data_IF_687566102723
#
_entry.id   IF_687566102723
#
_cell.length_a   1.000
_cell.length_b   1.000
_cell.length_c   1.000
_cell.angle_alpha   90.00
_cell.angle_beta   90.00
_cell.angle_gamma   90.00
#
_symmetry.space_group_name_H-M   'P 1'
#
loop_
_entity.id
_entity.type
_entity.pdbx_description
1 polymer ?
#
# COMPACT_ATOMS: atom_id res chain seq x y z
N UNK A 1 0.75 -3.36 13.29
CA UNK A 1 2.33 -3.29 13.87
C UNK A 1 2.09 -2.77 15.18
N UNK A 2 1.04 -1.69 15.52
CA UNK A 2 0.75 -1.09 16.82
C UNK A 2 0.23 -1.58 18.01
N UNK A 3 0.02 -3.13 17.67
CA UNK A 3 -0.36 -3.99 18.85
C UNK A 3 0.96 -4.33 19.98
N UNK A 4 0.79 -3.80 20.62
CA UNK A 4 2.05 -4.16 22.19
C UNK A 4 2.96 -5.09 21.61
N UNK A 5 2.35 -6.70 21.42
CA UNK A 5 2.76 -7.59 21.14
C UNK A 5 3.74 -7.66 19.96
N UNK A 6 3.30 -6.68 18.89
CA UNK A 6 4.29 -6.24 17.92
C UNK A 6 4.89 -5.45 17.53
N UNK A 7 4.95 -4.13 18.32
CA UNK A 7 4.96 -2.89 17.87
C UNK A 7 6.71 -2.78 18.66
N UNK A 8 7.27 -4.25 19.76
CA UNK A 8 8.37 -3.85 20.06
C UNK A 8 9.31 -4.33 19.04
N UNK A 9 8.95 -5.67 17.97
CA UNK A 9 9.93 -6.09 17.14
C UNK A 9 9.92 -5.34 16.24
N UNK A 10 8.79 -4.32 15.71
CA UNK A 10 9.04 -3.23 14.74
C UNK A 10 9.99 -2.02 14.83
N UNK A 11 9.59 -1.42 16.60
CA UNK A 11 10.78 -0.68 17.21
C UNK A 11 12.18 -1.40 17.07
N UNK A 12 12.79 -2.69 17.05
CA UNK A 12 13.88 -3.29 17.41
C UNK A 12 14.05 -2.78 15.40
N UNK A 13 13.56 -3.46 14.71
CA UNK A 13 14.14 -3.25 13.45
C UNK A 13 14.37 -1.61 13.13
N UNK A 14 13.65 -0.92 13.44
CA UNK A 14 14.01 0.53 13.05
C UNK A 14 15.29 0.86 13.72
N UNK A 15 15.46 0.75 15.01
CA UNK A 15 16.47 0.71 15.71
C UNK A 15 17.88 0.07 15.42
N UNK A 16 17.95 -0.58 14.44
CA UNK A 16 19.13 -1.74 13.71
C UNK A 16 20.20 -0.93 13.31
N UNK A 17 21.44 -0.95 13.53
CA UNK A 17 22.46 -0.62 12.96
C UNK A 17 23.00 -1.05 11.61
N UNK A 18 22.77 -2.32 11.59
CA UNK A 18 23.71 -3.77 10.57
C UNK A 18 22.42 -4.11 9.76
N UNK A 19 22.60 -4.43 8.66
CA UNK A 19 21.42 -5.27 8.33
C UNK A 19 21.30 -6.76 9.07
N UNK A 20 22.26 -7.47 9.18
CA UNK A 20 22.32 -8.50 10.20
C UNK A 20 21.06 -8.14 11.27
N UNK A 21 21.40 -7.51 12.37
CA UNK A 21 20.49 -6.67 13.70
C UNK A 21 19.16 -6.38 13.12
N UNK A 22 18.77 -5.63 11.45
CA UNK A 22 17.18 -5.47 10.85
C UNK A 22 16.79 -6.85 10.48
N UNK A 23 16.82 -7.86 9.82
CA UNK A 23 16.87 -9.22 9.28
C UNK A 23 16.43 -9.97 10.50
N UNK A 24 17.41 -10.19 11.91
CA UNK A 24 17.13 -10.53 13.06
C UNK A 24 15.46 -10.12 13.91
N UNK A 25 15.51 -8.83 13.67
CA UNK A 25 13.53 -8.33 14.12
C UNK A 25 12.98 -8.48 13.18
N UNK A 26 12.95 -8.87 11.86
CA UNK A 26 12.44 -8.63 10.48
C UNK A 26 12.10 -10.53 10.74
N UNK A 27 12.67 -11.16 11.49
CA UNK A 27 12.09 -13.13 11.29
C UNK A 27 11.19 -12.92 12.89
N UNK A 28 11.33 -11.97 13.28
CA UNK A 28 10.50 -12.12 14.67
C UNK A 28 9.02 -11.88 14.03
N UNK A 29 9.18 -10.39 12.80
CA UNK A 29 7.48 -9.76 12.74
C UNK A 29 7.07 -10.77 11.48
N UNK A 30 7.89 -11.54 10.59
CA UNK A 30 7.64 -12.63 9.39
C UNK A 30 6.14 -13.43 9.79
N UNK A 31 6.31 -14.01 11.12
CA UNK A 31 5.11 -15.05 11.40
C UNK A 31 4.39 -14.67 11.67
N UNK A 32 4.18 -13.18 12.20
CA UNK A 32 2.62 -12.37 12.82
C UNK A 32 2.05 -11.79 11.43
N UNK A 33 3.02 -11.55 10.50
CA UNK A 33 2.91 -11.37 8.74
C UNK A 33 1.99 -12.67 8.26
N UNK A 34 2.54 -13.51 8.29
CA UNK A 34 2.32 -14.69 7.75
C UNK A 34 0.93 -15.01 8.21
N UNK A 35 1.06 -15.09 9.75
CA UNK A 35 -0.52 -15.10 10.12
C UNK A 35 -1.63 -14.29 9.44
N UNK A 36 -1.28 -12.90 9.76
CA UNK A 36 -2.67 -12.06 9.50
C UNK A 36 -2.96 -12.57 8.00
N UNK A 37 -1.82 -12.61 7.14
CA UNK A 37 -2.59 -12.99 5.57
C UNK A 37 -2.79 -14.45 5.77
N UNK A 38 -2.62 -15.14 6.22
CA UNK A 38 -3.63 -16.36 6.65
C UNK A 38 -4.73 -16.44 6.64
N UNK A 39 -5.26 -15.72 7.85
CA UNK A 39 -6.37 -15.46 8.42
C UNK A 39 -7.46 -14.48 7.05
N UNK A 40 -6.70 -13.59 6.57
CA UNK A 40 -7.19 -12.95 5.11
C UNK A 40 -7.57 -13.92 4.03
N UNK A 41 -6.41 -14.63 3.15
CA UNK A 41 -6.89 -15.14 2.26
C UNK A 41 -8.05 -16.55 2.94
N UNK A 42 -8.31 -17.14 4.16
CA UNK A 42 -9.43 -17.76 4.85
C UNK A 42 -10.57 -17.22 4.62
N UNK A 43 -10.48 -15.53 5.21
CA UNK A 43 -11.59 -15.16 4.97
C UNK A 43 -12.21 -14.76 3.71
N UNK A 44 -11.48 -14.71 2.59
CA UNK A 44 -11.54 -14.08 1.46
C UNK A 44 -11.84 -15.49 0.77
N UNK A 45 -11.89 -16.63 1.21
CA UNK A 45 -12.15 -17.81 0.29
C UNK A 45 -11.84 -18.22 -1.19
N UNK A 46 -10.25 -17.93 -1.27
CA UNK A 46 -10.41 -18.20 -3.45
C UNK A 46 -10.53 -16.26 -3.96
N UNK A 47 -10.90 -15.47 -2.99
CA UNK A 47 -11.28 -14.22 -4.00
C UNK A 47 -10.13 -13.64 -4.10
N UNK A 48 -9.91 -12.50 -4.58
CA UNK A 48 -8.76 -11.75 -5.10
C UNK A 48 -8.23 -10.90 -3.97
N UNK A 49 -6.61 -11.23 -3.73
CA UNK A 49 -6.36 -10.54 -2.61
C UNK A 49 -5.01 -9.82 -3.06
N UNK A 50 -5.07 -8.08 -2.75
CA UNK A 50 -4.62 -7.28 -2.88
C UNK A 50 -3.59 -7.06 -1.94
N UNK A 51 -1.72 -7.41 -1.97
CA UNK A 51 -1.35 -6.80 -0.45
C UNK A 51 -0.69 -5.74 -0.33
N UNK A 52 -0.48 -4.94 0.02
CA UNK A 52 0.41 -3.62 0.35
C UNK A 52 2.09 -3.86 0.50
N UNK A 53 2.69 -3.29 0.14
CA UNK A 53 3.93 -3.33 1.11
C UNK A 53 3.50 -2.36 2.20
N UNK A 54 4.61 -2.33 3.34
CA UNK A 54 5.00 -1.07 4.28
C UNK A 54 5.03 0.26 3.21
N UNK A 55 3.84 0.73 4.03
CA UNK A 55 3.80 2.65 3.37
C UNK A 55 3.99 3.45 4.26
N UNK A 56 3.72 3.43 5.78
CA UNK A 56 3.79 4.70 6.37
C UNK A 56 5.11 4.80 6.80
N UNK A 57 5.77 6.21 7.18
CA UNK A 57 7.02 6.47 7.35
C UNK A 57 7.29 5.41 8.94
N UNK A 58 8.81 5.55 9.00
CA UNK A 58 9.56 4.85 10.34
C UNK A 58 8.90 5.64 11.39
N UNK A 59 9.38 6.98 11.28
CA UNK A 59 8.41 8.03 12.53
C UNK A 59 7.33 7.63 13.29
N UNK A 60 6.51 7.10 12.51
CA UNK A 60 5.32 6.62 13.20
C UNK A 60 4.59 5.82 14.44
N UNK A 61 6.19 4.97 14.50
CA UNK A 61 6.33 3.64 15.20
C UNK A 61 7.28 3.92 16.40
N UNK A 62 8.01 4.65 16.40
CA UNK A 62 8.60 5.11 17.47
C UNK A 62 8.20 5.83 18.52
N UNK A 63 8.56 5.81 19.59
CA UNK A 63 7.99 6.30 20.87
C UNK A 63 8.32 8.44 20.90
N UNK A 64 7.20 8.85 21.39
CA UNK A 64 7.52 10.37 21.47
C UNK A 64 8.00 10.74 22.86
N UNK A 65 7.16 10.08 23.69
CA UNK A 65 7.22 10.01 25.42
C UNK A 65 8.46 9.56 26.16
N UNK A 66 9.17 10.36 26.80
CA UNK A 66 10.45 10.30 27.40
C UNK A 66 10.49 8.47 28.24
N UNK A 67 9.96 8.46 28.59
CA UNK A 67 9.39 6.80 29.63
C UNK A 67 9.30 5.67 28.79
N UNK A 68 8.92 5.91 27.25
CA UNK A 68 9.05 4.93 26.24
C UNK A 68 10.04 4.95 25.77
N UNK A 69 10.57 5.83 25.43
CA UNK A 69 12.14 5.91 24.89
C UNK A 69 13.36 5.16 25.62
N UNK A 70 12.79 6.16 26.89
CA UNK A 70 13.56 4.96 28.26
C UNK A 70 13.50 3.43 28.04
N UNK A 71 12.27 3.09 27.91
CA UNK A 71 11.81 1.64 28.12
C UNK A 71 12.41 0.88 26.54
N UNK A 72 12.66 1.57 25.50
CA UNK A 72 13.09 1.14 24.55
C UNK A 72 14.44 1.09 24.20
N UNK A 73 14.90 2.25 25.04
CA UNK A 73 16.32 2.07 25.25
C UNK A 73 17.38 0.87 25.76
N UNK A 74 15.95 0.47 26.84
CA UNK A 74 16.60 -0.55 27.43
C UNK A 74 16.48 -1.53 27.11
N UNK A 75 15.14 -1.97 26.42
CA UNK A 75 14.79 -3.49 26.11
C UNK A 75 16.01 -3.79 24.37
N UNK A 76 16.39 -2.54 24.15
CA UNK A 76 17.45 -2.93 22.50
C UNK A 76 18.78 -2.65 23.29
N UNK A 77 18.97 -2.50 24.56
CA UNK A 77 20.60 -2.71 24.94
C UNK A 77 21.63 -1.49 24.35
N UNK A 78 20.70 -0.28 24.25
CA UNK A 78 20.89 0.67 23.89
C UNK A 78 21.41 2.60 24.84
N UNK A 79 21.61 2.93 24.34
CA UNK A 79 22.02 4.29 25.23
C UNK A 79 20.29 5.33 24.80
N UNK A 80 19.57 5.91 25.92
CA UNK A 80 18.60 6.62 25.92
C UNK A 80 18.88 8.00 24.56
N UNK A 81 20.48 8.26 24.58
CA UNK A 81 21.01 9.22 23.71
C UNK A 81 21.17 8.84 22.40
N UNK A 82 21.17 7.45 22.26
CA UNK A 82 21.25 6.19 20.74
C UNK A 82 19.97 6.48 20.20
N UNK A 83 18.99 6.41 21.41
CA UNK A 83 17.89 6.11 20.64
C UNK A 83 16.97 7.63 20.31
N UNK A 84 17.18 8.42 20.99
CA UNK A 84 16.92 10.16 20.73
C UNK A 84 17.46 10.22 19.33
N UNK A 85 18.91 9.95 18.93
CA UNK A 85 19.12 10.34 17.66
C UNK A 85 18.63 10.14 16.87
N UNK A 86 18.24 8.21 16.86
CA UNK A 86 17.65 7.54 15.41
C UNK A 86 16.31 8.39 15.60
N UNK A 87 15.10 8.57 16.44
CA UNK A 87 14.09 9.14 16.71
C UNK A 87 14.61 10.20 15.88
N UNK A 88 15.04 11.12 16.46
CA UNK A 88 15.44 12.45 15.29
C UNK A 88 15.62 12.48 14.25
N UNK A 89 16.63 11.36 13.78
CA UNK A 89 17.32 11.18 12.50
C UNK A 89 15.70 10.91 11.36
N UNK A 90 14.57 9.98 12.22
CA UNK A 90 13.39 9.61 11.48
C UNK A 90 12.73 11.27 11.25
N UNK A 91 12.42 12.30 12.17
CA UNK A 91 11.88 13.34 11.42
C UNK A 91 12.23 13.83 10.40
N UNK A 92 10.87 14.21 9.56
CA UNK A 92 10.43 14.68 8.23
C UNK A 92 9.74 16.01 8.41
N UNK A 93 10.05 16.93 7.64
CA UNK A 93 9.10 18.28 7.77
C UNK A 93 7.79 17.88 7.15
N UNK A 94 7.97 17.21 5.59
CA UNK A 94 6.50 16.32 5.21
C UNK A 94 7.07 14.80 5.36
N UNK A 95 6.51 14.15 5.78
CA UNK A 95 6.17 12.96 6.06
C UNK A 95 5.76 11.88 4.79
N UNK A 96 4.86 13.03 4.38
CA UNK A 96 3.92 12.42 3.27
C UNK A 96 4.55 12.17 1.86
N UNK A 97 5.54 13.16 1.94
CA UNK A 97 6.16 13.17 0.56
C UNK A 97 7.62 12.53 0.94
N UNK A 98 8.09 12.06 1.92
CA UNK A 98 9.34 11.93 2.73
C UNK A 98 9.92 10.00 2.56
N UNK A 99 10.24 9.60 3.20
CA UNK A 99 11.06 8.48 3.40
C UNK A 99 10.15 7.42 3.80
N UNK A 100 9.18 6.88 2.65
CA UNK A 100 8.15 6.14 3.02
C UNK A 100 7.73 4.78 1.88
N UNK A 101 6.57 3.88 1.70
CA UNK A 101 6.25 3.62 0.53
C UNK A 101 7.74 2.56 -0.28
N UNK A 102 7.92 2.55 -1.41
CA UNK A 102 8.80 2.02 -2.00
C UNK A 102 9.85 2.65 -2.08
N UNK A 103 10.06 3.55 -1.33
CA UNK A 103 11.50 4.44 -1.06
C UNK A 103 12.40 3.39 0.32
N UNK A 104 11.70 3.55 0.84
CA UNK A 104 11.59 2.00 2.00
C UNK A 104 12.11 1.17 1.82
N UNK A 105 11.65 0.58 0.83
CA UNK A 105 12.24 -0.88 0.04
C UNK A 105 12.88 -0.46 -0.78
N UNK A 106 13.62 0.50 -1.30
CA UNK A 106 14.88 0.94 -2.13
C UNK A 106 15.82 0.61 -1.14
N UNK A 107 15.83 1.41 0.29
CA UNK A 107 16.57 2.37 1.34
C UNK A 107 17.15 0.37 2.36
N UNK A 108 15.68 -0.09 2.55
CA UNK A 108 15.87 -1.23 3.54
C UNK A 108 15.29 -2.36 2.61
N UNK A 109 16.21 -2.95 1.46
CA UNK A 109 15.16 -4.24 0.72
C UNK A 109 14.88 -5.28 1.41
N UNK A 110 15.41 -5.34 2.67
CA UNK A 110 15.28 -6.73 3.78
C UNK A 110 13.51 -7.15 4.26
N UNK A 111 12.84 -5.33 3.98
CA UNK A 111 11.72 -5.19 4.33
C UNK A 111 10.73 -5.91 3.72
N UNK A 112 11.00 -5.68 2.39
CA UNK A 112 10.17 -6.39 1.01
C UNK A 112 10.44 -7.86 1.04
N UNK A 113 11.92 -8.27 1.49
CA UNK A 113 12.22 -9.65 1.35
C UNK A 113 11.00 -10.29 2.32
N UNK A 114 10.98 -10.28 3.06
CA UNK A 114 10.53 -10.49 4.65
C UNK A 114 8.73 -10.65 4.35
N UNK A 115 8.49 -9.28 3.37
CA UNK A 115 6.98 -9.40 3.57
C UNK A 115 6.24 -10.17 2.30
N UNK A 116 7.05 -10.43 1.72
CA UNK A 116 7.40 -11.06 0.12
C UNK A 116 6.91 -12.52 1.03
N UNK A 117 7.95 -13.22 1.69
CA UNK A 117 8.20 -14.10 2.29
C UNK A 117 6.89 -14.61 3.18
N UNK A 118 6.40 -13.91 3.90
CA UNK A 118 5.17 -13.91 4.97
C UNK A 118 3.70 -14.09 4.05
N UNK A 119 3.49 -13.14 2.83
CA UNK A 119 2.44 -13.45 1.74
C UNK A 119 2.97 -14.74 1.23
N UNK A 120 3.96 -15.13 0.53
CA UNK A 120 3.98 -16.41 -0.36
C UNK A 120 3.75 -17.42 0.21
N UNK A 121 4.13 -17.29 1.64
CA UNK A 121 4.26 -18.78 2.80
C UNK A 121 2.39 -18.64 3.32
N UNK A 122 2.29 -17.57 3.11
CA UNK A 122 0.39 -17.74 3.94
C UNK A 122 -0.12 -18.45 2.82
N UNK A 123 -0.61 -17.88 1.43
CA UNK A 123 -0.84 -18.31 0.26
C UNK A 123 -1.00 -19.90 -0.11
N UNK A 124 0.62 -20.41 0.38
CA UNK A 124 1.23 -21.48 -0.19
C UNK A 124 0.20 -22.98 1.01
N UNK A 125 0.24 -22.40 2.44
CA UNK A 125 -0.12 -22.70 3.74
C UNK A 125 -1.72 -22.90 3.31
N UNK A 126 -2.53 -21.76 2.83
CA UNK A 126 -4.17 -22.21 2.86
C UNK A 126 -4.43 -22.54 1.21
N UNK A 127 -3.84 -22.83 0.64
CA UNK A 127 -3.64 -23.56 -0.88
C UNK A 127 -3.58 -24.86 -0.40
N UNK A 128 -2.92 -25.43 0.70
CA UNK A 128 -2.67 -26.51 0.95
C UNK A 128 -3.64 -27.11 1.49
N UNK A 129 -4.86 -26.36 2.78
CA UNK A 129 -5.51 -26.57 3.36
C UNK A 129 -7.25 -26.59 2.34
N UNK A 130 -6.84 -25.73 1.29
CA UNK A 130 -8.13 -25.15 0.27
C UNK A 130 -7.52 -25.90 -1.28
N UNK A 131 -7.52 -27.21 -1.38
CA UNK A 131 -7.19 -27.27 -2.88
C UNK A 131 -8.11 -27.09 -4.12
N UNK A 132 -9.18 -26.57 -3.64
CA UNK A 132 -10.43 -26.35 -4.42
C UNK A 132 -10.17 -24.71 -4.87
N UNK A 133 -9.62 -24.09 -3.84
CA UNK A 133 -9.69 -22.72 -4.15
C UNK A 133 -8.56 -22.01 -4.86
N UNK A 134 -8.55 -21.09 -5.63
CA UNK A 134 -7.16 -20.78 -6.56
C UNK A 134 -7.16 -19.24 -5.96
N UNK A 135 -5.72 -19.62 -5.30
CA UNK A 135 -5.37 -18.19 -4.52
C UNK A 135 -4.24 -17.84 -5.57
N UNK A 136 -4.19 -16.60 -5.86
CA UNK A 136 -2.96 -16.20 -6.54
C UNK A 136 -2.94 -14.59 -5.43
N UNK A 137 -1.36 -14.41 -5.07
CA UNK A 137 -1.33 -13.69 -4.24
C UNK A 137 -1.36 -12.04 -5.23
N UNK A 138 -1.28 -11.39 -5.31
CA UNK A 138 -1.00 -10.20 -5.37
C UNK A 138 -0.53 -8.66 -4.73
N UNK A 139 0.92 -9.17 -5.16
CA UNK A 139 2.34 -8.17 -3.93
C UNK A 139 2.15 -6.39 -4.62
N UNK A 140 1.25 -5.23 -4.00
CA UNK A 140 1.34 -4.14 -4.67
C UNK A 140 2.33 -3.44 -3.97
N UNK A 141 3.27 -2.60 -4.99
CA UNK A 141 4.49 -1.65 -4.16
C UNK A 141 4.21 -0.07 -4.48
N UNK A 142 3.98 0.12 -3.07
CA UNK A 142 3.31 1.87 -3.17
C UNK A 142 4.02 2.82 -3.49
N UNK A 143 3.61 4.13 -4.11
CA UNK A 143 4.75 5.32 -4.04
C UNK A 143 5.30 5.45 -4.89
N UNK A 144 5.47 4.66 -6.58
CA UNK A 144 6.49 4.03 -7.42
C UNK A 144 6.15 5.65 -8.08
N UNK A 145 7.51 5.94 -8.19
CA UNK A 145 7.14 7.42 -9.17
C UNK A 145 7.83 7.14 -10.58
N UNK A 146 8.48 6.41 -10.64
CA UNK A 146 9.54 5.93 -11.91
C UNK A 146 9.19 4.48 -12.36
N UNK A 147 9.97 3.96 -13.39
CA UNK A 147 9.67 2.45 -13.63
C UNK A 147 10.93 1.87 -13.15
N UNK A 148 12.18 2.51 -12.95
CA UNK A 148 13.50 2.35 -12.54
C UNK A 148 13.31 1.69 -10.91
N UNK A 149 12.29 2.25 -9.79
CA UNK A 149 12.27 2.24 -8.83
C UNK A 149 11.12 0.79 -8.35
N UNK A 150 10.35 0.53 -9.36
CA UNK A 150 9.07 -0.88 -9.21
C UNK A 150 10.60 -1.75 -9.91
N UNK A 151 10.86 -2.00 -11.00
CA UNK A 151 11.60 -2.74 -11.37
C UNK A 151 12.94 -3.01 -10.31
N UNK A 152 13.84 -2.04 -9.74
CA UNK A 152 14.81 -2.50 -8.35
C UNK A 152 13.95 -3.62 -7.31
N UNK A 153 12.62 -2.79 -6.63
CA UNK A 153 12.14 -3.43 -5.71
C UNK A 153 11.23 -4.77 -6.43
N UNK A 154 10.61 -5.11 -7.44
CA UNK A 154 10.27 -5.96 -8.39
C UNK A 154 11.04 -7.41 -8.13
N UNK A 155 12.26 -6.91 -8.38
CA UNK A 155 13.67 -7.78 -8.26
C UNK A 155 13.66 -8.70 -7.15
N UNK A 156 13.58 -8.00 -6.10
CA UNK A 156 13.42 -8.52 -4.52
C UNK A 156 12.60 -9.35 -4.55
N UNK A 157 11.31 -9.38 -4.71
CA UNK A 157 10.06 -9.41 -4.59
C UNK A 157 10.05 -11.09 -5.56
N UNK A 158 10.25 -10.69 -6.92
CA UNK A 158 10.37 -12.33 -7.48
C UNK A 158 11.57 -13.08 -7.06
N UNK A 159 12.60 -12.96 -6.92
CA UNK A 159 13.82 -13.71 -6.28
C UNK A 159 13.23 -14.46 -5.36
N UNK A 160 12.29 -13.77 -4.22
CA UNK A 160 12.05 -13.99 -2.44
C UNK A 160 10.90 -15.11 -3.08
N UNK A 161 10.00 -14.90 -3.69
CA UNK A 161 8.65 -15.53 -4.14
C UNK A 161 9.00 -16.85 -4.67
N UNK A 162 10.08 -16.89 -6.06
CA UNK A 162 10.37 -17.55 -6.23
C UNK A 162 10.98 -18.89 -5.58
N UNK A 163 11.88 -18.58 -4.88
CA UNK A 163 12.60 -19.23 -4.01
C UNK A 163 11.72 -19.91 -2.85
N UNK A 164 10.83 -18.87 -2.23
CA UNK A 164 10.00 -19.79 -1.19
C UNK A 164 9.09 -20.73 -1.72
N UNK A 165 8.56 -20.64 -3.14
CA UNK A 165 7.49 -21.58 -3.83
C UNK A 165 8.48 -22.88 -4.20
N UNK A 166 9.58 -22.37 -4.42
CA UNK A 166 10.58 -23.75 -4.57
C UNK A 166 10.83 -24.64 -3.55
N UNK A 167 11.16 -23.99 -2.82
CA UNK A 167 11.43 -24.74 -1.37
C UNK A 167 10.56 -25.51 -0.68
N UNK A 168 8.83 -24.75 -1.07
CA UNK A 168 7.76 -25.46 -0.37
C UNK A 168 7.40 -26.43 -1.96
N UNK A 169 7.87 -26.70 -2.87
CA UNK A 169 7.21 -27.46 -3.76
C UNK A 169 6.39 -27.49 -4.56
N UNK A 170 5.78 -26.31 -4.30
CA UNK A 170 4.41 -25.67 -4.29
C UNK A 170 4.21 -25.11 -5.74
N UNK A 171 3.20 -25.34 -6.31
CA UNK A 171 2.61 -24.66 -7.48
C UNK A 171 1.60 -23.42 -7.67
N UNK A 172 2.59 -22.59 -7.22
CA UNK A 172 1.53 -21.47 -6.93
C UNK A 172 2.02 -20.14 -8.17
N UNK A 173 1.25 -19.56 -8.25
CA UNK A 173 0.96 -18.33 -9.16
C UNK A 173 1.10 -16.52 -8.44
N UNK A 174 1.79 -15.93 -8.66
CA UNK A 174 1.46 -14.41 -8.13
C UNK A 174 1.52 -13.03 -9.38
N UNK A 175 1.17 -12.50 -9.10
CA UNK A 175 1.39 -10.59 -9.28
C UNK A 175 1.85 -9.92 -9.04
N UNK A 176 2.77 -9.09 -9.67
CA UNK A 176 3.86 -8.32 -8.56
C UNK A 176 2.72 -6.79 -9.78
N UNK A 177 2.59 -5.57 -9.15
CA UNK A 177 1.83 -3.93 -9.36
C UNK A 177 1.96 -3.34 -8.28
N UNK A 178 1.32 -2.39 -8.70
CA UNK A 178 1.33 -1.00 -7.85
C UNK A 178 1.00 0.05 -7.98
N UNK A 179 1.08 0.62 -6.99
CA UNK A 179 -0.35 1.84 -6.63
C UNK A 179 0.51 2.64 -7.45
N UNK A 180 -0.74 3.52 -7.84
CA UNK A 180 -0.82 4.80 -8.95
C UNK A 180 -1.50 5.60 -7.92
N UNK A 181 -0.36 6.50 -7.44
CA UNK A 181 -0.62 7.40 -6.61
C UNK A 181 -0.03 8.94 -6.60
N UNK A 182 1.01 8.83 -7.68
CA UNK A 182 2.12 9.75 -7.63
C UNK A 182 1.28 10.47 -9.18
N UNK A 183 1.19 11.82 -9.37
CA UNK A 183 1.07 12.49 -10.75
C UNK A 183 2.23 11.85 -11.65
N UNK A 184 3.25 11.62 -11.37
CA UNK A 184 4.48 11.37 -12.25
C UNK A 184 3.75 10.33 -12.95
N UNK A 185 3.82 8.97 -12.09
CA UNK A 185 3.14 7.86 -12.58
C UNK A 185 2.26 7.21 -13.09
N UNK A 186 1.29 8.25 -13.41
CA UNK A 186 0.18 8.35 -13.98
C UNK A 186 0.04 9.27 -15.42
N UNK A 187 0.80 9.87 -15.59
CA UNK A 187 1.61 10.11 -16.75
C UNK A 187 2.63 9.87 -17.65
N UNK A 188 3.18 9.03 -16.54
CA UNK A 188 3.96 7.15 -17.81
C UNK A 188 3.62 6.02 -17.59
N UNK A 189 2.02 5.91 -17.12
CA UNK A 189 1.39 4.56 -16.92
C UNK A 189 1.85 3.85 -17.79
N UNK A 190 2.37 3.88 -18.74
CA UNK A 190 2.54 2.80 -20.63
C UNK A 190 4.09 2.83 -19.64
N UNK A 191 4.97 3.33 -19.86
CA UNK A 191 6.29 2.97 -19.17
C UNK A 191 5.92 1.67 -17.84
N UNK A 192 5.41 2.27 -16.88
CA UNK A 192 5.44 1.56 -15.58
C UNK A 192 4.24 -0.28 -16.08
N UNK A 193 3.62 -0.12 -17.30
CA UNK A 193 2.77 -0.68 -16.94
C UNK A 193 3.81 -2.57 -18.12
N UNK A 194 4.80 -1.73 -18.55
CA UNK A 194 5.56 -3.36 -18.89
C UNK A 194 6.71 -3.89 -18.19
N UNK A 195 6.42 -3.45 -16.25
CA UNK A 195 6.83 -3.98 -15.40
C UNK A 195 5.66 -4.63 -14.50
N UNK A 196 4.38 -3.56 -14.33
CA UNK A 196 3.64 -3.83 -13.36
C UNK A 196 2.57 -4.70 -13.76
N UNK A 197 2.10 -6.01 -13.44
CA UNK A 197 1.00 -7.13 -13.99
C UNK A 197 -0.35 -6.21 -13.21
N UNK A 198 -0.35 -5.47 -12.70
CA UNK A 198 -1.88 -4.69 -12.39
C UNK A 198 -1.57 -3.11 -11.70
N UNK A 199 -2.62 -2.26 -11.64
CA UNK A 199 -2.75 -1.08 -10.88
C UNK A 199 -3.46 -1.12 -9.78
N UNK A 200 -3.48 -0.25 -9.04
CA UNK A 200 -4.61 0.03 -8.22
C UNK A 200 -4.15 2.16 -7.75
N UNK A 201 -5.04 2.61 -8.02
CA UNK A 201 -5.00 3.68 -7.52
C UNK A 201 -5.08 4.14 -6.06
N UNK A 202 -3.91 4.91 -5.39
CA UNK A 202 -3.82 5.41 -4.21
C UNK A 202 -4.18 6.72 -4.21
N UNK A 203 -5.93 7.07 -4.19
CA UNK A 203 -6.42 8.39 -4.71
C UNK A 203 -6.10 9.41 -3.43
N UNK A 204 -6.07 9.08 -2.45
CA UNK A 204 -5.55 9.91 -1.64
C UNK A 204 -3.83 10.51 -1.52
N UNK A 205 -3.22 9.90 -1.85
CA UNK A 205 -1.62 10.61 -1.89
C UNK A 205 -1.68 11.47 -3.79
N UNK A 206 -2.80 10.72 -4.71
CA UNK A 206 -2.83 11.41 -5.79
C UNK A 206 -3.98 12.65 -5.87
N UNK A 207 -4.80 13.04 -5.05
CA UNK A 207 -5.43 13.25 -4.52
C UNK A 207 -4.44 15.37 -3.76
N UNK A 208 -3.60 14.47 -2.89
CA UNK A 208 -2.72 15.38 -2.09
C UNK A 208 -2.44 16.06 -3.19
N UNK A 209 -1.25 14.95 -3.49
CA UNK A 209 -0.16 15.70 -5.03
C UNK A 209 -0.95 16.26 -6.10
N UNK A 210 -2.24 16.09 -6.64
CA UNK A 210 -2.75 16.86 -7.45
C UNK A 210 -3.34 18.24 -7.35
N UNK A 211 -3.95 18.74 -5.87
CA UNK A 211 -4.54 19.83 -5.62
C UNK A 211 -3.08 20.20 -5.20
N UNK A 212 -1.34 19.44 -4.73
CA UNK A 212 -0.52 20.61 -3.93
C UNK A 212 -0.40 20.93 -2.53
N UNK A 213 -1.19 20.34 -1.57
CA UNK A 213 -1.89 19.98 -0.21
C UNK A 213 -1.78 18.96 0.56
N UNK A 214 -1.17 19.27 1.68
CA UNK A 214 -1.31 17.68 2.19
C UNK A 214 -2.78 17.53 3.04
N UNK A 215 -2.91 16.83 3.22
CA UNK A 215 -4.66 15.82 3.79
C UNK A 215 -4.37 16.51 5.33
N UNK A 216 -3.38 15.99 5.82
CA UNK A 216 -3.06 16.28 7.43
C UNK A 216 -3.42 17.79 7.77
N UNK A 217 -2.80 18.67 7.10
CA UNK A 217 -2.51 20.40 6.91
C UNK A 217 -4.25 20.77 6.25
N UNK A 218 -4.70 20.38 5.25
CA UNK A 218 -5.77 21.06 4.72
C UNK A 218 -6.89 21.52 5.39
N UNK A 219 -7.37 20.79 6.93
CA UNK A 219 -8.36 21.34 7.68
C UNK A 219 -8.26 22.64 8.30
N UNK A 220 -7.16 23.03 7.98
CA UNK A 220 -6.51 24.67 8.32
C UNK A 220 -7.56 25.25 7.58
N UNK A 221 -7.66 25.58 6.33
CA UNK A 221 -7.71 26.38 5.27
C UNK A 221 -9.40 25.89 4.57
N UNK A 222 -9.36 24.28 4.49
CA UNK A 222 -10.79 23.66 3.56
C UNK A 222 -12.29 24.27 4.37
N UNK A 223 -12.45 24.87 5.68
CA UNK A 223 -13.38 24.92 6.12
C UNK A 223 -13.86 26.41 5.25
N UNK A 224 -12.90 27.56 5.34
CA UNK A 224 -12.79 28.83 4.63
C UNK A 224 -13.39 28.51 3.53
N UNK A 225 -12.47 27.51 2.46
CA UNK A 225 -12.98 27.10 0.89
C UNK A 225 -14.49 26.61 0.43
N UNK A 226 -15.49 25.96 1.70
CA UNK A 226 -16.38 25.51 1.72
C UNK A 226 -17.57 26.93 1.84
N UNK A 227 -17.29 27.99 3.25
CA UNK A 227 -17.83 29.00 2.91
C UNK A 227 -17.74 29.84 1.71
N UNK A 228 -16.49 29.97 1.73
CA UNK A 228 -16.57 30.68 -0.14
C UNK A 228 -16.97 30.19 -1.08
N UNK A 229 -17.34 28.74 -0.87
CA UNK A 229 -17.76 28.42 -2.15
C UNK A 229 -17.12 27.94 -2.98
N UNK A 230 -15.82 27.62 -3.17
CA UNK A 230 -14.53 27.88 -3.58
C UNK A 230 -14.80 25.90 -3.78
N UNK A 231 -15.11 24.89 -3.02
CA UNK A 231 -14.80 23.62 -3.01
C UNK A 231 -16.38 23.46 -2.46
N UNK A 232 -17.30 22.44 -2.87
CA UNK A 232 -18.32 22.00 -3.06
C UNK A 232 -18.09 20.64 -1.85
N UNK A 233 -17.32 20.06 -1.86
CA UNK A 233 -17.48 18.79 -1.04
C UNK A 233 -15.88 18.57 -1.07
N UNK A 234 -15.56 17.99 0.25
CA UNK A 234 -13.52 17.89 0.72
C UNK A 234 -13.38 16.81 -0.39
N UNK A 235 -12.00 17.10 -1.03
CA UNK A 235 -11.82 16.10 -2.41
C UNK A 235 -10.92 15.22 -1.55
N UNK A 236 -10.82 15.13 -0.67
CA UNK A 236 -10.51 13.42 0.16
C UNK A 236 -11.85 12.40 0.71
N UNK A 237 -12.73 12.47 0.79
CA UNK A 237 -14.02 12.42 0.88
C UNK A 237 -14.75 12.12 -0.70
N UNK A 238 -14.67 12.81 -1.42
CA UNK A 238 -15.58 12.52 -2.74
C UNK A 238 -14.05 13.19 -3.61
N UNK A 239 -14.08 12.14 -5.02
CA UNK A 239 -13.34 12.07 -5.55
C UNK A 239 -13.38 13.36 -6.74
N UNK A 240 -11.99 14.11 -6.99
CA UNK A 240 -11.96 15.12 -7.87
C UNK A 240 -12.19 14.25 -9.65
N UNK A 241 -13.44 14.65 -9.90
CA UNK A 241 -13.30 13.83 -11.09
C UNK A 241 -12.92 14.62 -12.41
N UNK A 242 -12.57 15.81 -12.11
CA UNK A 242 -12.16 16.76 -13.29
C UNK A 242 -10.12 16.78 -13.28
N UNK A 243 -9.72 17.14 -12.26
CA UNK A 243 -8.50 17.08 -11.94
C UNK A 243 -7.57 15.48 -12.05
N UNK A 244 -7.81 15.26 -10.80
CA UNK A 244 -7.90 13.50 -10.57
C UNK A 244 -7.96 12.69 -11.40
N UNK A 245 -9.57 12.94 -11.45
CA UNK A 245 -9.98 11.59 -12.53
C UNK A 245 -9.25 11.64 -13.88
N UNK A 246 -8.70 12.88 -14.23
CA UNK A 246 -8.26 12.88 -15.81
C UNK A 246 -7.00 12.16 -15.55
N UNK A 247 -6.21 12.05 -14.62
CA UNK A 247 -4.44 11.65 -14.44
C UNK A 247 -5.23 10.05 -14.54
N UNK A 248 -6.65 9.66 -13.80
CA UNK A 248 -6.82 8.16 -13.63
C UNK A 248 -7.07 7.68 -14.93
N UNK A 249 -7.87 8.39 -15.95
CA UNK A 249 -8.35 8.04 -16.98
C UNK A 249 -7.51 7.64 -18.01
N UNK A 250 -6.32 8.92 -18.32
CA UNK A 250 -4.61 9.12 -19.02
C UNK A 250 -3.95 7.74 -18.14
N UNK A 251 -4.24 7.48 -17.35
CA UNK A 251 -3.30 6.03 -16.72
C UNK A 251 -3.70 4.77 -16.95
N UNK A 252 -5.25 4.75 -16.88
CA UNK A 252 -5.86 3.84 -17.28
C UNK A 252 -5.92 3.39 -18.83
N UNK A 253 -5.84 4.38 -19.68
CA UNK A 253 -5.28 3.79 -21.03
C UNK A 253 -4.03 3.82 -21.52
N UNK A 254 -3.26 4.58 -20.95
CA UNK A 254 -1.63 4.23 -21.45
C UNK A 254 -1.33 2.79 -20.65
N UNK A 255 -1.51 2.55 -19.23
CA UNK A 255 -2.05 1.00 -18.90
C UNK A 255 -2.06 -0.15 -19.67
N UNK A 256 -3.46 0.00 -20.21
CA UNK A 256 -4.28 -0.56 -21.28
C UNK A 256 -3.89 -1.36 -23.10
N UNK A 257 -2.94 0.15 -23.21
CA UNK A 257 -2.15 0.12 -24.43
C UNK A 257 -1.20 -0.57 -24.78
N UNK A 258 -0.47 -0.75 -23.22
CA UNK A 258 0.83 -2.04 -23.00
C UNK A 258 0.34 -3.08 -22.21
N UNK A 259 -0.99 -3.61 -21.37
CA UNK A 259 -1.37 -4.71 -21.25
C UNK A 259 -3.03 -4.28 -21.16
N UNK A 260 -3.61 -4.91 -22.25
CA UNK A 260 -4.63 -4.92 -22.82
C UNK A 260 -5.95 -5.55 -21.10
N UNK A 261 -5.37 -6.91 -20.70
CA UNK A 261 -6.39 -7.68 -20.04
C UNK A 261 -5.28 -6.90 -18.53
N UNK A 262 -4.83 -5.80 -18.19
CA UNK A 262 -4.26 -5.50 -16.73
C UNK A 262 -6.01 -5.10 -16.29
N UNK A 263 -5.74 -5.73 -15.16
CA UNK A 263 -7.06 -5.40 -13.74
C UNK A 263 -6.13 -3.91 -12.96
N UNK A 264 -7.16 -3.46 -12.81
CA UNK A 264 -7.22 -1.83 -12.21
C UNK A 264 -8.00 -1.70 -10.91
N UNK A 265 -7.95 -1.06 -9.96
CA UNK A 265 -8.77 -0.84 -9.26
C UNK A 265 -8.36 0.59 -8.44
N UNK A 266 -9.55 0.59 -7.23
CA UNK A 266 -8.98 2.12 -6.20
C UNK A 266 -9.09 1.39 -5.36
N UNK A 267 -8.60 2.04 -4.05
CA UNK A 267 -8.61 2.25 -3.01
C UNK A 267 -8.90 3.13 -1.65
N UNK A 268 -8.65 3.21 -0.82
CA UNK A 268 -8.93 4.50 0.23
C UNK A 268 -10.70 4.94 0.37
N UNK A 269 -10.84 5.94 0.48
CA UNK A 269 -12.33 6.90 1.27
C UNK A 269 -12.80 7.11 -0.13
N UNK A 270 -12.50 7.05 -1.38
CA UNK A 270 -13.37 7.52 -2.49
C UNK A 270 -13.52 6.07 -3.36
N UNK A 271 -13.30 5.03 -2.92
CA UNK A 271 -13.69 3.98 -2.98
C UNK A 271 -15.26 3.29 -2.44
N UNK A 272 -15.52 3.86 -1.27
CA UNK A 272 -17.17 4.21 -0.51
C UNK A 272 -17.97 4.99 -0.69
N UNK A 273 -17.27 6.01 -1.69
CA UNK A 273 -18.60 7.11 -2.29
C UNK A 273 -18.59 7.01 -3.51
N UNK A 274 -20.14 6.42 -3.76
CA UNK A 274 -21.25 6.29 -4.55
C UNK A 274 -20.81 6.77 -6.00
N UNK A 275 -20.66 8.67 -5.85
CA UNK A 275 -20.35 8.88 -7.30
C UNK A 275 -18.66 8.35 -7.73
N UNK A 276 -17.55 8.80 -6.94
CA UNK A 276 -16.64 7.65 -7.36
C UNK A 276 -16.60 6.52 -7.79
N UNK A 277 -17.70 5.47 -6.90
CA UNK A 277 -17.75 4.48 -7.70
C UNK A 277 -18.22 4.30 -8.81
N UNK A 278 -19.05 5.49 -9.52
CA UNK A 278 -19.93 5.34 -10.45
C UNK A 278 -18.80 6.01 -11.74
N UNK A 279 -17.61 6.98 -11.46
CA UNK A 279 -16.68 7.42 -11.53
C UNK A 279 -15.96 6.38 -12.31
N UNK A 280 -15.49 5.20 -11.73
CA UNK A 280 -14.54 4.11 -11.41
C UNK A 280 -15.21 3.18 -12.38
N UNK A 281 -16.25 2.81 -12.54
CA UNK A 281 -17.19 2.55 -13.43
C UNK A 281 -16.99 2.47 -14.81
N UNK A 282 -17.37 4.51 -15.00
CA UNK A 282 -17.45 4.49 -16.68
C UNK A 282 -15.59 4.61 -17.07
N UNK A 283 -14.60 4.53 -16.15
CA UNK A 283 -13.47 4.20 -16.99
C UNK A 283 -12.90 3.13 -17.11
N UNK A 284 -13.92 2.36 -16.41
CA UNK A 284 -13.63 0.58 -16.99
C UNK A 284 -12.44 -0.16 -15.88
N UNK A 285 -12.80 0.19 -14.24
CA UNK A 285 -12.11 -0.72 -13.31
C UNK A 285 -12.60 -1.58 -13.23
N UNK A 286 -11.90 -2.42 -12.53
CA UNK A 286 -12.24 -4.29 -11.90
C UNK A 286 -12.69 -4.10 -10.89
N UNK A 287 -12.36 -3.50 -10.17
CA UNK A 287 -12.56 -3.44 -8.76
C UNK A 287 -12.75 -1.87 -8.11
N UNK A 288 -12.99 -2.00 -6.90
CA UNK A 288 -13.09 -1.12 -5.83
C UNK A 288 -12.98 -1.63 -4.52
N UNK A 289 -12.06 -1.11 -3.32
CA UNK A 289 -11.64 -1.27 -1.79
C UNK A 289 -12.05 0.13 -1.37
N UNK A 290 -12.88 -0.67 -0.54
CA UNK A 290 -13.27 0.54 0.68
C UNK A 290 -13.34 -0.18 2.23
N UNK A 291 -13.58 0.86 3.31
CA UNK A 291 -13.90 0.30 4.60
C UNK A 291 -14.94 -0.82 5.32
N UNK A 292 -14.73 -1.84 5.45
CA UNK A 292 -16.10 -3.00 5.63
C UNK A 292 -17.12 -2.36 5.78
N UNK A 293 -17.36 -1.07 6.38
CA UNK A 293 -18.58 -0.50 6.98
C UNK A 293 -19.36 0.20 5.31
N UNK A 294 -18.20 0.60 4.20
CA UNK A 294 -19.11 1.02 2.93
C UNK A 294 -19.16 -0.45 2.19
N UNK A 295 -18.98 -1.31 2.30
CA UNK A 295 -19.32 -2.28 1.64
C UNK A 295 -20.76 -2.63 0.67
N UNK A 296 -21.66 -2.37 1.70
CA UNK A 296 -22.94 -2.48 0.96
C UNK A 296 -23.07 -1.31 0.25
N UNK A 297 -22.77 0.20 0.63
CA UNK A 297 -22.90 1.00 -0.10
C UNK A 297 -21.92 1.14 -1.65
N UNK A 298 -20.83 0.74 -1.47
CA UNK A 298 -20.16 0.67 -2.88
C UNK A 298 -20.84 -0.52 -3.88
N UNK A 299 -21.12 -1.48 -3.38
CA UNK A 299 -21.82 -2.70 -3.98
C UNK A 299 -23.17 -2.24 -4.58
N UNK A 300 -23.81 -1.51 -3.61
CA UNK A 300 -25.11 -0.55 -4.52
C UNK A 300 -25.30 0.30 -5.49
N UNK A 301 -24.01 0.99 -5.48
CA UNK A 301 -23.51 2.26 -6.23
C UNK A 301 -23.06 1.49 -7.72
N UNK A 302 -22.30 0.55 -7.41
CA UNK A 302 -21.33 0.05 -8.86
C UNK A 302 -22.69 -0.50 -9.16
N UNK A 303 -24.20 -1.46 -8.50
CA UNK A 303 -25.27 -2.14 -9.64
C UNK A 303 -25.36 -1.06 -10.16
N UNK A 304 -26.13 0.39 -9.68
CA UNK A 304 -26.45 1.72 -10.22
C UNK A 304 -26.02 1.58 -11.35
N UNK A 305 -24.52 1.67 -11.61
CA UNK A 305 -23.60 2.30 -12.44
C UNK A 305 -23.93 1.54 -13.49
N UNK A 306 -23.77 0.23 -13.37
CA UNK A 306 -23.82 -1.33 -14.05
C UNK A 306 -25.19 -0.73 -14.55
N UNK A 307 -26.30 -0.68 -14.04
CA UNK A 307 -27.77 -0.33 -14.61
C UNK A 307 -28.01 0.84 -15.77
N UNK A 308 -27.18 1.49 -14.98
CA UNK A 308 -27.16 2.71 -15.99
C UNK A 308 -26.25 2.98 -17.11
N UNK A 309 -26.07 1.90 -17.42
CA UNK A 309 -24.75 2.06 -18.71
C UNK A 309 -25.38 0.82 -19.60
N UNK A 310 -26.64 0.46 -19.71
CA UNK A 310 -26.87 -0.56 -20.15
C UNK A 310 -27.92 0.46 -21.30
#
# INVERSE_FOLDING_TARGET
>A
FFEPDRIGAFRAMICSDTVEEREAALAKIEPMQQADFEALYEALEGCPVTIRFLDPPLHEFVPTEEADIEALAKTQGKSVETIKNIIASLHEFNPMMGHRGCRLAVTYPEIAVMQTKAVIKAAIAVSKRHPDWTIVPEIMIPLIGDIKELKYVKKFVVETADAVIKEAGADLKYEVGTMIEIPRAALTADEIAKEAEFFCFGTNDLTQMTFGFSRDDAGKFLDAYYDAKIFENDPFAKLDQTGVGKLMDMAVKLGKEVRPEMHIGICGEHGGDPSSVEFCHKLGLTYVSCSPFRVPIARLAAAQAAIASK
#
